data_IF_653306563188
#
_entry.id   IF_653306563188
#
_cell.length_a   1.000
_cell.length_b   1.000
_cell.length_c   1.000
_cell.angle_alpha   90.00
_cell.angle_beta   90.00
_cell.angle_gamma   90.00
#
_symmetry.space_group_name_H-M   'P 1'
#
loop_
_entity.id
_entity.type
_entity.pdbx_description
1 polymer ?
#
# COMPACT_ATOMS: atom_id res chain seq x y z
N UNK A 1 -73.36 17.30 10.84
CA UNK A 1 -73.34 18.43 10.34
C UNK A 1 -71.51 18.39 10.55
N UNK A 2 -71.15 18.12 8.86
CA UNK A 2 -69.59 18.76 8.62
C UNK A 2 -68.30 17.78 9.07
N UNK A 3 -67.54 17.28 8.35
CA UNK A 3 -67.39 17.71 7.21
C UNK A 3 -66.29 16.56 6.82
N UNK A 4 -66.14 16.01 5.76
CA UNK A 4 -65.16 14.98 4.62
C UNK A 4 -63.76 15.84 4.31
N UNK A 5 -62.87 15.47 4.84
CA UNK A 5 -61.69 15.51 4.35
C UNK A 5 -60.57 15.13 4.01
N UNK A 6 -60.62 15.37 2.64
CA UNK A 6 -60.02 15.14 1.26
C UNK A 6 -58.71 15.46 1.45
N UNK A 7 -57.19 14.72 1.62
CA UNK A 7 -56.19 15.50 1.13
C UNK A 7 -55.44 14.01 0.44
N UNK A 8 -55.77 14.11 -1.05
CA UNK A 8 -54.85 13.64 -1.85
C UNK A 8 -53.50 14.99 -2.33
N UNK A 9 -52.60 13.77 -2.08
CA UNK A 9 -51.07 14.65 -1.75
C UNK A 9 -49.96 14.22 -2.09
N UNK A 10 -49.69 13.55 -2.98
CA UNK A 10 -48.16 12.88 -3.84
C UNK A 10 -47.42 13.70 -2.76
N UNK A 11 -46.81 13.15 -2.03
CA UNK A 11 -45.30 13.63 -1.57
C UNK A 11 -44.16 12.64 -2.18
N UNK A 12 -43.78 13.04 -3.12
CA UNK A 12 -42.38 12.64 -4.22
C UNK A 12 -41.46 12.66 -3.16
N UNK A 13 -40.99 12.15 -2.39
CA UNK A 13 -39.56 12.34 -1.72
C UNK A 13 -38.28 11.40 -2.86
N UNK A 14 -38.03 13.06 -3.28
CA UNK A 14 -36.67 12.81 -4.06
C UNK A 14 -35.83 13.51 -3.14
N UNK A 15 -35.10 12.41 -2.50
CA UNK A 15 -33.80 12.84 -1.72
C UNK A 15 -33.02 12.32 -2.45
N UNK A 16 -32.09 12.82 -2.97
CA UNK A 16 -30.84 12.77 -3.80
C UNK A 16 -30.01 10.98 -3.14
N UNK A 17 -29.91 10.32 -4.13
CA UNK A 17 -28.44 9.42 -4.37
C UNK A 17 -27.58 10.04 -4.07
N UNK A 18 -26.77 9.72 -2.53
CA UNK A 18 -25.74 10.77 -3.07
C UNK A 18 -24.66 9.95 -3.91
N UNK A 19 -23.88 10.68 -4.26
CA UNK A 19 -23.00 10.36 -5.13
C UNK A 19 -21.82 10.15 -4.55
N UNK A 20 -21.92 8.65 -4.32
CA UNK A 20 -20.91 8.25 -3.57
C UNK A 20 -19.91 8.09 -4.75
N UNK A 21 -18.72 9.03 -4.70
CA UNK A 21 -17.38 9.29 -4.97
C UNK A 21 -16.87 8.12 -5.23
N UNK A 22 -16.71 7.29 -5.80
CA UNK A 22 -15.48 6.25 -6.05
C UNK A 22 -13.97 6.47 -5.56
N UNK A 23 -13.78 6.67 -3.88
CA UNK A 23 -12.64 7.00 -3.17
C UNK A 23 -11.73 6.55 -3.81
N UNK A 24 -11.33 6.11 -5.05
CA UNK A 24 -9.80 5.79 -5.31
C UNK A 24 -9.05 6.40 -4.26
N UNK A 25 -7.80 5.61 -3.94
CA UNK A 25 -7.05 6.51 -3.06
C UNK A 25 -5.91 6.87 -3.91
N UNK A 26 -5.85 7.99 -3.67
CA UNK A 26 -5.06 8.99 -5.12
C UNK A 26 -3.70 8.27 -4.95
N UNK A 27 -3.13 7.71 -6.52
CA UNK A 27 -1.87 6.91 -6.84
C UNK A 27 -0.93 7.89 -6.04
N UNK A 28 0.01 6.80 -5.29
CA UNK A 28 1.34 7.52 -4.74
C UNK A 28 2.44 8.25 -5.80
N UNK A 29 3.11 9.06 -5.86
CA UNK A 29 4.51 9.54 -6.43
C UNK A 29 5.20 8.16 -7.06
N UNK A 30 5.52 8.45 -8.27
CA UNK A 30 5.89 7.66 -8.54
C UNK A 30 7.73 6.92 -8.21
N UNK A 31 7.80 7.81 -7.12
CA UNK A 31 9.31 7.42 -6.96
C UNK A 31 8.98 6.21 -5.21
N UNK A 32 7.52 6.64 -4.81
CA UNK A 32 7.28 5.95 -3.92
C UNK A 32 6.75 4.55 -4.15
N UNK A 33 5.86 4.77 -5.62
CA UNK A 33 5.84 3.25 -5.94
C UNK A 33 6.75 2.41 -6.93
N UNK A 34 7.82 3.27 -7.07
CA UNK A 34 8.88 2.38 -7.66
C UNK A 34 10.10 1.63 -6.53
N UNK A 35 9.95 2.28 -5.14
CA UNK A 35 10.22 1.95 -4.11
C UNK A 35 9.49 0.63 -3.40
N UNK A 36 8.62 1.10 -2.89
CA UNK A 36 7.49 -0.43 -2.57
C UNK A 36 7.52 -1.24 -3.27
N UNK A 37 7.57 -1.06 -4.84
CA UNK A 37 8.26 -2.30 -5.78
C UNK A 37 9.05 -3.35 -5.60
N UNK A 38 9.79 -2.15 -5.74
CA UNK A 38 11.58 -2.63 -4.91
C UNK A 38 11.94 -3.41 -3.97
N UNK A 39 10.78 -2.74 -2.84
CA UNK A 39 11.13 -3.24 -1.37
C UNK A 39 10.82 -4.60 -1.22
N UNK A 40 9.35 -4.61 -1.81
CA UNK A 40 8.45 -6.36 -1.67
C UNK A 40 9.67 -7.16 -2.37
N UNK A 41 10.18 -7.04 -3.55
CA UNK A 41 11.37 -8.20 -4.13
C UNK A 41 12.10 -7.70 -2.92
N UNK A 42 13.05 -6.92 -2.80
CA UNK A 42 14.13 -7.66 -1.38
C UNK A 42 13.15 -9.02 -0.39
N UNK A 43 12.14 -7.71 0.43
CA UNK A 43 11.10 -8.70 1.61
C UNK A 43 10.90 -9.86 1.06
N UNK A 44 11.04 -10.18 -0.10
CA UNK A 44 10.19 -11.51 -0.83
C UNK A 44 11.58 -12.08 -1.00
N UNK A 45 13.01 -11.98 -1.35
CA UNK A 45 13.87 -12.64 -1.44
C UNK A 45 14.61 -12.92 -0.23
N UNK A 46 14.42 -12.25 1.05
CA UNK A 46 14.96 -12.41 2.45
C UNK A 46 14.55 -13.34 3.01
N UNK A 47 13.01 -13.49 3.04
CA UNK A 47 11.93 -14.93 3.59
C UNK A 47 12.54 -15.72 2.62
N UNK A 48 12.66 -16.08 1.55
CA UNK A 48 13.52 -17.22 0.92
C UNK A 48 14.96 -17.76 1.33
N UNK A 49 15.33 -17.11 1.78
CA UNK A 49 16.83 -17.09 2.00
C UNK A 49 16.72 -17.73 3.67
N UNK A 50 15.61 -17.32 4.59
CA UNK A 50 15.84 -17.79 5.65
C UNK A 50 15.15 -19.59 5.64
N UNK A 51 14.02 -19.64 4.84
CA UNK A 51 13.47 -20.85 4.62
C UNK A 51 14.22 -22.00 4.24
N UNK A 52 15.63 -22.02 3.73
CA UNK A 52 16.15 -22.75 2.68
C UNK A 52 17.76 -23.27 4.22
N UNK A 53 17.00 -24.73 4.77
CA UNK A 53 17.80 -25.26 5.22
C UNK A 53 18.28 -27.02 4.79
N UNK A 54 17.85 -27.67 3.76
CA UNK A 54 18.02 -28.60 3.03
C UNK A 54 19.66 -28.46 2.02
N UNK A 55 19.85 -29.84 2.21
CA UNK A 55 21.30 -29.62 1.21
C UNK A 55 20.65 -29.44 -0.46
N UNK A 56 19.92 -29.95 -0.91
CA UNK A 56 19.64 -29.62 -1.95
C UNK A 56 19.04 -27.56 -2.28
N UNK A 57 18.97 -26.99 -1.46
CA UNK A 57 18.60 -26.02 -1.69
C UNK A 57 20.02 -24.99 -1.19
N UNK A 58 20.94 -25.15 -0.48
CA UNK A 58 22.14 -24.76 -0.22
C UNK A 58 22.51 -24.09 -1.74
N UNK A 59 22.84 -24.97 -2.97
CA UNK A 59 23.26 -24.10 -4.19
C UNK A 59 22.15 -22.73 -5.06
N UNK A 60 20.75 -23.01 -4.42
CA UNK A 60 20.07 -22.07 -4.34
C UNK A 60 19.94 -20.65 -3.53
N UNK A 61 20.37 -20.87 -2.33
CA UNK A 61 21.02 -19.79 -1.18
C UNK A 61 22.05 -18.92 -1.88
N UNK A 62 23.59 -19.48 -2.82
CA UNK A 62 23.88 -18.69 -3.24
C UNK A 62 23.61 -17.22 -4.12
N UNK A 63 22.59 -17.91 -5.16
CA UNK A 63 21.87 -17.47 -5.92
C UNK A 63 20.51 -16.07 -5.46
N UNK A 64 20.19 -16.74 -4.16
CA UNK A 64 19.18 -15.41 -3.37
C UNK A 64 20.44 -14.76 -2.71
N UNK A 65 21.29 -15.12 -2.31
CA UNK A 65 21.84 -14.06 -1.63
C UNK A 65 22.95 -12.54 -2.85
N UNK A 66 23.37 -13.16 -3.86
CA UNK A 66 23.56 -12.49 -4.85
C UNK A 66 22.20 -11.26 -5.40
N UNK A 67 20.71 -12.20 -5.42
CA UNK A 67 19.96 -11.48 -5.69
C UNK A 67 19.45 -10.49 -4.27
N UNK A 68 19.64 -10.81 -3.06
CA UNK A 68 19.23 -9.93 -2.43
C UNK A 68 20.68 -8.39 -2.19
N UNK A 69 22.06 -8.66 -2.64
CA UNK A 69 22.62 -7.53 -2.87
C UNK A 69 22.02 -6.59 -4.28
N UNK A 70 21.42 -7.45 -5.06
CA UNK A 70 20.88 -6.44 -6.20
C UNK A 70 19.51 -5.58 -5.75
N UNK A 71 18.73 -6.14 -4.93
CA UNK A 71 17.20 -5.88 -4.76
C UNK A 71 17.28 -5.03 -3.10
N UNK A 72 18.30 -5.27 -2.25
CA UNK A 72 18.07 -4.97 -1.38
C UNK A 72 19.06 -4.14 -1.13
N UNK A 73 20.26 -3.65 -1.39
CA UNK A 73 21.21 -2.76 -1.07
C UNK A 73 20.51 -1.34 -1.36
N UNK A 74 20.82 -0.11 -0.57
CA UNK A 74 20.66 1.13 -0.08
C UNK A 74 18.97 1.79 0.25
N UNK A 75 17.94 -0.18 0.32
CA UNK A 75 16.66 0.42 0.22
C UNK A 75 16.58 1.37 1.66
N UNK A 76 17.51 1.06 2.57
CA UNK A 76 16.62 1.24 4.15
C UNK A 76 17.24 3.00 4.12
N UNK A 77 18.64 3.40 3.52
CA UNK A 77 19.22 5.06 3.11
C UNK A 77 17.64 5.78 2.20
N UNK A 78 17.03 4.89 1.39
CA UNK A 78 15.84 5.33 0.63
C UNK A 78 14.79 5.62 1.40
N UNK A 79 14.38 4.46 1.99
CA UNK A 79 12.96 4.66 2.86
C UNK A 79 13.46 5.80 4.00
N UNK A 80 14.17 6.12 4.36
CA UNK A 80 14.94 7.18 5.49
C UNK A 80 14.68 8.76 4.37
N UNK A 81 15.43 8.54 3.18
CA UNK A 81 14.96 9.78 2.69
C UNK A 81 13.53 10.25 1.76
N UNK A 82 12.45 9.29 1.52
CA UNK A 82 11.18 9.28 1.27
C UNK A 82 10.62 9.43 2.47
N UNK A 83 10.38 8.47 4.01
CA UNK A 83 9.86 9.01 4.86
C UNK A 83 10.47 10.95 5.05
N UNK A 84 11.49 11.48 5.18
CA UNK A 84 11.84 12.64 5.21
C UNK A 84 11.23 13.72 4.60
N UNK A 85 10.91 13.44 3.02
CA UNK A 85 10.47 13.96 1.80
C UNK A 85 9.41 14.09 2.25
N UNK A 86 8.45 13.28 2.30
CA UNK A 86 7.14 13.03 2.47
C UNK A 86 6.39 12.91 3.52
N UNK A 87 7.27 13.66 4.92
CA UNK A 87 6.78 13.43 6.25
C UNK A 87 5.60 14.36 6.39
N UNK A 88 4.88 15.38 5.81
CA UNK A 88 4.12 16.13 5.73
C UNK A 88 2.88 15.41 4.92
N UNK A 89 3.18 14.32 4.46
CA UNK A 89 1.82 13.52 3.19
C UNK A 89 1.27 12.64 4.27
N UNK A 90 0.51 12.41 4.54
CA UNK A 90 -0.15 11.66 5.75
C UNK A 90 -0.14 9.83 4.81
N UNK A 91 -0.66 10.00 3.87
CA UNK A 91 -1.56 8.99 2.99
C UNK A 91 0.27 8.46 2.33
N UNK A 92 1.86 9.31 1.96
CA UNK A 92 2.70 8.35 1.33
C UNK A 92 2.87 7.71 2.68
N UNK A 93 2.93 8.98 4.10
CA UNK A 93 3.74 7.85 5.30
C UNK A 93 3.31 6.76 5.25
N UNK A 94 1.99 6.59 5.59
CA UNK A 94 1.34 5.08 5.88
C UNK A 94 1.74 4.00 5.02
N UNK A 95 2.12 3.96 3.56
CA UNK A 95 2.49 3.06 2.96
C UNK A 95 4.08 2.83 3.23
N UNK A 96 4.57 3.83 3.63
CA UNK A 96 6.40 3.77 3.85
C UNK A 96 6.61 3.38 5.30
N UNK A 97 5.39 3.31 5.97
CA UNK A 97 5.40 2.57 7.47
C UNK A 97 4.80 1.05 7.35
N UNK A 98 5.08 0.94 6.31
CA UNK A 98 4.73 -0.83 6.44
C UNK A 98 6.35 -1.46 6.14
N UNK A 99 7.21 -0.64 5.82
CA UNK A 99 8.85 -1.40 5.43
C UNK A 99 9.51 -0.98 6.95
N UNK A 100 10.01 -2.14 7.35
CA UNK A 100 11.15 -2.12 8.69
C UNK A 100 12.26 -1.32 7.93
N UNK A 101 12.47 -0.60 9.05
CA UNK A 101 14.10 0.46 8.72
C UNK A 101 15.34 0.11 8.69
N UNK A 102 15.58 -1.00 8.81
CA UNK A 102 16.55 -2.19 8.81
C UNK A 102 16.62 -3.51 8.32
N UNK A 103 16.94 -3.28 7.54
CA UNK A 103 17.37 -4.88 6.54
C UNK A 103 18.30 -5.40 5.80
N UNK A 104 19.41 -4.80 5.34
CA UNK A 104 20.49 -4.76 5.14
C UNK A 104 21.49 -4.75 6.03
#
# INVERSE_FOLDING_TARGET
MSATLRFAGCLVLLTACSHASALTPPRPPSEVTAFIEERKTCDYIRRQVVEEDSPEQVARRERLLDSFDIYCAGTDKRLAALKRRYKDNPAVMRRLSEFEEHVE
#
